data_IF_637066458494
#
_entry.id   IF_637066458494
#
_cell.length_a   1.000
_cell.length_b   1.000
_cell.length_c   1.000
_cell.angle_alpha   90.00
_cell.angle_beta   90.00
_cell.angle_gamma   90.00
#
_symmetry.space_group_name_H-M   'P 1'
#
loop_
_entity.id
_entity.type
_entity.pdbx_description
1 polymer ?
#
# COMPACT_ATOMS: atom_id res chain seq x y z
N UNK A 1 -11.20 -38.58 5.41
CA UNK A 1 -12.19 -38.00 5.76
C UNK A 1 -12.23 -36.15 5.96
N UNK A 2 -12.57 -35.38 5.28
CA UNK A 2 -12.18 -34.10 4.90
C UNK A 2 -13.13 -33.02 6.16
N UNK A 3 -12.76 -32.04 7.23
CA UNK A 3 -13.30 -31.26 7.97
C UNK A 3 -12.83 -30.17 7.10
N UNK A 4 -14.11 -29.31 7.15
CA UNK A 4 -14.09 -28.06 6.92
C UNK A 4 -14.36 -26.50 7.71
N UNK A 5 -13.46 -26.15 8.29
CA UNK A 5 -13.24 -25.17 8.94
C UNK A 5 -13.88 -23.80 8.72
N UNK A 6 -14.38 -22.64 9.31
CA UNK A 6 -15.29 -21.18 8.42
C UNK A 6 -14.35 -20.24 10.14
N UNK A 7 -13.71 -19.96 9.45
CA UNK A 7 -12.48 -18.59 10.00
C UNK A 7 -13.99 -17.68 10.73
N UNK A 8 -13.44 -16.78 11.62
CA UNK A 8 -14.24 -15.63 11.76
C UNK A 8 -14.17 -14.46 10.83
N UNK A 9 -14.92 -13.56 10.66
CA UNK A 9 -14.77 -12.82 9.97
C UNK A 9 -13.28 -11.49 10.82
N UNK A 10 -12.20 -11.20 9.91
CA UNK A 10 -11.66 -10.23 10.60
C UNK A 10 -12.23 -9.22 9.69
N UNK A 11 -12.35 -7.72 10.52
CA UNK A 11 -11.78 -6.81 10.13
C UNK A 11 -10.19 -6.15 9.35
N UNK A 12 -10.10 -5.16 8.57
CA UNK A 12 -8.95 -5.42 7.59
C UNK A 12 -9.16 -3.36 7.38
N UNK A 13 -8.01 -2.95 7.55
CA UNK A 13 -8.14 -1.65 7.09
C UNK A 13 -7.54 -1.04 5.87
N UNK A 14 -7.95 -0.54 5.00
CA UNK A 14 -7.77 -0.18 3.81
C UNK A 14 -7.91 1.12 3.53
N UNK A 15 -6.67 2.22 2.55
CA UNK A 15 -6.24 3.02 2.46
C UNK A 15 -6.56 3.52 0.73
N UNK A 16 -7.32 3.91 0.22
CA UNK A 16 -7.28 4.19 -1.61
C UNK A 16 -6.44 5.40 -1.82
N UNK A 17 -5.51 5.18 -2.57
CA UNK A 17 -4.33 5.91 -2.95
C UNK A 17 -5.15 7.13 -3.86
N UNK A 18 -5.25 8.00 -3.42
CA UNK A 18 -6.06 9.41 -4.37
C UNK A 18 -4.92 10.57 -4.17
N UNK A 19 -5.18 11.54 -5.30
CA UNK A 19 -4.52 12.79 -5.55
C UNK A 19 -4.00 13.34 -4.07
N UNK A 20 -5.08 13.87 -3.16
CA UNK A 20 -4.97 14.27 -2.43
C UNK A 20 -4.13 13.54 -1.17
N UNK A 21 -4.29 12.48 -0.72
CA UNK A 21 -3.70 11.79 0.30
C UNK A 21 -2.27 11.10 -0.07
N UNK A 22 -1.59 11.12 -0.88
CA UNK A 22 -0.54 10.63 -1.09
C UNK A 22 0.44 10.06 -0.25
N UNK A 23 1.00 12.00 0.74
CA UNK A 23 1.67 11.32 1.80
C UNK A 23 1.44 10.40 3.00
N UNK A 24 -0.10 10.29 3.38
CA UNK A 24 -0.84 9.32 3.91
C UNK A 24 -0.58 8.49 3.42
N UNK A 25 -0.71 7.50 2.32
CA UNK A 25 -0.81 6.36 1.76
C UNK A 25 0.82 6.18 1.76
N UNK A 26 2.02 6.51 1.89
CA UNK A 26 3.31 6.66 1.71
C UNK A 26 3.56 6.57 3.06
N UNK A 27 3.01 6.90 4.33
CA UNK A 27 3.58 6.78 5.57
C UNK A 27 2.63 5.43 6.08
N UNK A 28 2.00 5.18 5.44
CA UNK A 28 0.73 3.57 5.93
C UNK A 28 1.49 2.59 5.46
N UNK A 29 1.75 2.48 4.32
CA UNK A 29 3.00 1.55 3.77
C UNK A 29 4.23 1.66 3.83
N UNK A 30 4.53 2.59 5.25
CA UNK A 30 5.87 2.63 5.71
C UNK A 30 7.38 3.18 4.93
N UNK A 31 6.93 3.82 3.59
CA UNK A 31 7.89 4.05 2.52
C UNK A 31 8.66 5.38 2.98
N UNK A 32 7.29 6.46 4.04
CA UNK A 32 8.24 7.17 3.83
C UNK A 32 9.10 7.43 4.84
N UNK A 33 9.30 6.94 5.22
CA UNK A 33 10.44 6.71 6.47
C UNK A 33 11.90 6.76 5.49
N UNK A 34 12.04 5.89 4.05
CA UNK A 34 13.24 5.95 3.27
C UNK A 34 13.32 7.40 2.29
N UNK A 35 11.76 8.09 2.42
CA UNK A 35 12.26 9.19 1.70
C UNK A 35 12.53 10.41 2.11
N UNK A 36 12.38 10.11 3.63
CA UNK A 36 12.57 11.44 4.44
C UNK A 36 13.77 12.53 3.88
N UNK A 37 14.58 12.63 3.22
CA UNK A 37 15.27 13.73 2.96
C UNK A 37 14.58 14.27 1.82
N UNK A 38 13.74 13.90 0.93
CA UNK A 38 13.08 14.47 -0.20
C UNK A 38 11.96 14.98 0.58
N UNK A 39 11.82 16.11 -0.43
CA UNK A 39 10.69 17.33 -0.23
C UNK A 39 9.58 16.42 -0.62
N UNK A 40 8.81 16.84 0.51
CA UNK A 40 7.20 16.29 0.08
C UNK A 40 6.64 16.96 -1.36
N UNK A 41 6.58 18.03 -2.02
CA UNK A 41 6.32 18.38 -2.82
C UNK A 41 7.09 17.96 -4.13
N UNK A 42 8.30 17.28 -3.94
CA UNK A 42 9.04 16.25 -4.75
C UNK A 42 8.26 15.49 -5.40
N UNK A 43 8.60 14.72 -4.37
CA UNK A 43 7.54 13.30 -4.15
C UNK A 43 6.06 13.39 -4.60
N UNK A 44 5.30 13.88 -3.85
CA UNK A 44 3.67 13.81 -4.60
C UNK A 44 3.77 14.65 -6.28
N UNK A 45 4.66 15.47 -6.50
CA UNK A 45 4.82 15.98 -8.13
C UNK A 45 5.31 14.76 -8.88
N UNK A 46 6.35 13.88 -8.37
CA UNK A 46 6.58 12.65 -9.16
C UNK A 46 5.54 11.73 -9.22
N UNK A 47 4.99 11.44 -7.56
CA UNK A 47 3.79 10.29 -7.81
C UNK A 47 2.71 10.66 -9.41
N UNK A 48 2.20 11.83 -8.80
CA UNK A 48 1.01 12.72 -9.72
C UNK A 48 1.49 12.40 -11.16
N UNK A 49 2.93 12.79 -11.65
CA UNK A 49 3.22 12.81 -13.12
C UNK A 49 3.40 11.30 -13.44
N UNK A 50 3.43 9.80 -12.56
CA UNK A 50 3.71 8.78 -13.04
C UNK A 50 2.63 8.43 -12.82
N UNK A 51 1.75 8.54 -11.81
CA UNK A 51 0.22 7.77 -11.63
C UNK A 51 0.20 7.17 -10.64
N UNK A 52 0.92 6.47 -10.21
CA UNK A 52 1.83 5.35 -9.17
C UNK A 52 2.66 5.35 -8.25
N UNK A 53 3.17 4.62 -7.64
CA UNK A 53 4.11 4.49 -6.68
C UNK A 53 4.66 3.04 -6.39
N UNK A 54 5.80 2.16 -6.19
CA UNK A 54 6.27 1.06 -5.92
C UNK A 54 6.65 0.85 -4.67
N UNK A 55 6.23 0.04 -3.78
CA UNK A 55 7.20 -0.69 -2.78
C UNK A 55 7.27 -2.15 -2.06
N UNK A 56 8.21 -2.38 -1.44
CA UNK A 56 8.65 -3.91 -1.34
C UNK A 56 7.77 -3.93 -0.31
N UNK A 57 7.25 -5.59 -0.44
CA UNK A 57 6.47 -6.01 0.32
C UNK A 57 7.23 -6.36 1.69
N UNK A 58 8.35 -6.51 1.96
CA UNK A 58 9.27 -7.25 2.83
C UNK A 58 10.68 -7.00 2.36
N UNK A 59 11.01 -6.83 3.81
CA UNK A 59 13.14 -6.58 3.92
C UNK A 59 13.95 -7.19 3.23
N UNK A 60 13.57 -8.33 2.69
CA UNK A 60 14.35 -9.65 1.89
C UNK A 60 14.07 -10.43 0.62
N UNK A 61 13.03 -9.86 0.28
CA UNK A 61 12.19 -10.80 -1.21
C UNK A 61 12.06 -9.90 -2.31
N UNK A 62 12.63 -9.63 -3.35
CA UNK A 62 12.61 -8.53 -4.45
C UNK A 62 11.30 -8.18 -4.99
N UNK A 63 10.26 -8.46 -3.64
CA UNK A 63 8.52 -8.44 -4.33
C UNK A 63 8.25 -6.98 -3.94
N UNK A 64 8.00 -6.50 -5.12
CA UNK A 64 7.19 -4.69 -4.96
C UNK A 64 5.74 -4.98 -5.50
N UNK A 65 5.07 -4.21 -4.81
CA UNK A 65 3.23 -3.70 -5.35
C UNK A 65 3.67 -2.86 -5.49
N UNK A 66 2.79 -2.53 -6.74
CA UNK A 66 2.05 -0.91 -7.70
C UNK A 66 1.27 -0.66 -7.19
N UNK A 67 0.86 0.68 -6.75
CA UNK A 67 -0.19 1.28 -6.21
C UNK A 67 -0.63 2.44 -7.19
N UNK A 68 -1.70 2.38 -8.29
CA UNK A 68 -2.14 3.63 -8.94
C UNK A 68 -3.09 4.36 -8.33
N UNK A 69 -3.44 5.29 -8.69
CA UNK A 69 -4.86 6.22 -8.41
C UNK A 69 -5.82 5.29 -8.13
N UNK A 70 -6.65 5.36 -7.49
CA UNK A 70 -8.26 4.24 -6.83
C UNK A 70 -7.88 3.11 -6.43
N UNK A 71 -6.53 2.24 -6.40
CA UNK A 71 -6.45 1.05 -5.53
C UNK A 71 -6.29 1.27 -4.16
N UNK A 72 -6.50 0.51 -3.58
CA UNK A 72 -6.92 0.03 -2.29
C UNK A 72 -5.59 -0.91 -1.51
N UNK A 73 -4.81 0.00 -0.96
CA UNK A 73 -3.74 -0.74 0.01
C UNK A 73 -4.43 -1.39 1.57
N UNK A 74 -4.27 -2.94 1.78
CA UNK A 74 -4.92 -3.33 3.06
C UNK A 74 -3.83 -3.83 3.50
N UNK A 75 -3.64 -3.41 4.40
CA UNK A 75 -2.67 -4.29 5.64
C UNK A 75 -3.49 -5.56 6.23
N UNK A 76 -2.85 -6.38 6.22
CA UNK A 76 -3.81 -7.60 6.70
C UNK A 76 -3.20 -8.35 7.86
N UNK A 77 -3.93 -9.46 8.41
CA UNK A 77 -3.52 -9.63 9.86
C UNK A 77 -2.22 -9.96 10.55
N UNK A 78 -1.30 -10.32 9.28
CA UNK A 78 -0.07 -10.54 9.52
C UNK A 78 1.46 -9.43 8.76
N UNK A 79 0.84 -8.09 8.84
CA UNK A 79 1.23 -6.70 8.41
C UNK A 79 1.68 -6.99 6.95
N UNK A 80 1.23 -7.97 6.36
CA UNK A 80 1.45 -8.33 4.99
C UNK A 80 0.57 -6.97 4.07
N UNK A 81 1.10 -6.33 3.32
CA UNK A 81 0.35 -5.03 2.54
C UNK A 81 0.06 -5.76 1.15
N UNK A 82 -1.43 -5.92 0.54
CA UNK A 82 -1.79 -5.76 -0.75
C UNK A 82 -2.86 -4.66 -1.38
N UNK A 83 -2.13 -4.89 -3.31
CA UNK A 83 -3.47 -3.59 -3.38
C UNK A 83 -4.35 -4.63 -4.20
N UNK A 84 -5.61 -3.91 -3.85
CA UNK A 84 -6.40 -4.05 -4.41
C UNK A 84 -7.30 -3.31 -5.40
N UNK A 85 -7.59 -3.28 -6.71
CA UNK A 85 -8.45 -2.80 -8.04
C UNK A 85 -10.05 -2.68 -7.12
N UNK A 86 -10.68 -1.72 -7.63
CA UNK A 86 -11.94 -1.42 -7.16
C UNK A 86 -13.51 -2.42 -7.72
N UNK A 87 -12.49 -3.97 -8.45
CA UNK A 87 -13.42 -5.05 -8.88
C UNK A 87 -14.00 -5.93 -8.40
#
# INVERSE_FOLDING_TARGET
>A
MIKKYVKKPVEVEAIQLTKDNIIEVLKYVGIYRYLYLEKDEDIVKSIIEKGYFEFELYDNTDMYEIVGFGDFVVQDEYSEYRVFDED
#
